data_IF_727234253576
#
_entry.id   IF_727234253576
#
_cell.length_a   1.000
_cell.length_b   1.000
_cell.length_c   1.000
_cell.angle_alpha   90.00
_cell.angle_beta   90.00
_cell.angle_gamma   90.00
#
_symmetry.space_group_name_H-M   'P 1'
#
loop_
_entity.id
_entity.type
_entity.pdbx_description
1 polymer ?
#
# COMPACT_ATOMS: atom_id res chain seq x y z
N UNK A 1 6.11 -30.21 -80.12
CA UNK A 1 4.72 -29.01 -80.01
C UNK A 1 4.91 -28.63 -78.00
N UNK A 2 6.04 -27.24 -77.79
CA UNK A 2 6.49 -27.20 -76.71
C UNK A 2 5.17 -26.25 -75.94
N UNK A 3 5.31 -26.44 -74.55
CA UNK A 3 4.20 -25.68 -73.62
C UNK A 3 5.29 -25.30 -72.86
N UNK A 4 5.83 -23.92 -72.15
CA UNK A 4 7.00 -23.29 -71.68
C UNK A 4 5.71 -23.34 -70.44
N UNK A 5 6.26 -23.60 -69.28
CA UNK A 5 5.24 -23.10 -67.92
C UNK A 5 6.91 -21.90 -67.48
N UNK A 6 6.13 -21.25 -67.27
CA UNK A 6 6.61 -20.13 -66.23
C UNK A 6 6.36 -19.73 -64.75
N UNK A 7 7.45 -19.98 -63.91
CA UNK A 7 7.43 -19.95 -62.84
C UNK A 7 7.49 -18.46 -62.13
N UNK A 8 6.76 -18.01 -61.40
CA UNK A 8 6.63 -16.81 -60.72
C UNK A 8 6.96 -17.31 -59.56
N UNK A 9 7.87 -16.36 -59.02
CA UNK A 9 8.50 -16.38 -57.61
C UNK A 9 7.85 -15.45 -57.33
N UNK A 10 7.70 -15.62 -55.91
CA UNK A 10 6.78 -14.67 -55.13
C UNK A 10 7.77 -14.47 -53.82
N UNK A 11 8.52 -13.07 -53.86
CA UNK A 11 9.19 -12.78 -52.75
C UNK A 11 8.37 -12.16 -51.58
N UNK A 12 8.18 -13.03 -50.33
CA UNK A 12 7.75 -12.22 -49.65
C UNK A 12 8.78 -11.78 -48.48
N UNK A 13 8.47 -10.33 -48.63
CA UNK A 13 9.28 -9.47 -47.51
C UNK A 13 8.91 -9.53 -46.21
N UNK A 14 9.34 -10.31 -45.23
CA UNK A 14 8.93 -10.13 -43.88
C UNK A 14 9.08 -9.03 -43.22
N UNK A 15 8.00 -7.78 -43.47
CA UNK A 15 8.34 -7.04 -42.68
C UNK A 15 8.77 -6.74 -41.15
N UNK A 16 9.71 -6.66 -40.37
CA UNK A 16 10.09 -7.42 -39.51
C UNK A 16 9.39 -5.51 -38.78
N UNK A 17 8.24 -5.61 -37.60
CA UNK A 17 8.02 -4.29 -37.22
C UNK A 17 9.19 -4.90 -35.91
N UNK A 18 10.36 -3.50 -35.42
CA UNK A 18 10.97 -3.32 -34.72
C UNK A 18 9.91 -2.56 -33.99
N UNK A 19 9.51 -2.78 -32.82
CA UNK A 19 9.06 -1.98 -31.89
C UNK A 19 9.98 -1.49 -30.94
N UNK A 20 10.68 0.10 -30.98
CA UNK A 20 11.31 0.88 -30.52
C UNK A 20 10.89 0.96 -28.93
N UNK A 21 11.33 0.11 -28.27
CA UNK A 21 11.04 0.45 -26.45
C UNK A 21 11.54 1.99 -26.50
N UNK A 22 11.00 3.02 -26.24
CA UNK A 22 10.79 4.26 -25.46
C UNK A 22 11.25 4.41 -24.40
N UNK A 23 12.71 4.11 -24.09
CA UNK A 23 12.95 4.22 -21.96
C UNK A 23 13.22 5.66 -22.50
N UNK A 24 12.19 5.93 -21.32
CA UNK A 24 12.10 7.60 -21.23
C UNK A 24 12.67 7.35 -19.82
N UNK A 25 13.75 8.95 -20.40
CA UNK A 25 14.78 9.29 -19.47
C UNK A 25 13.99 9.69 -18.30
N UNK A 26 14.39 10.21 -16.99
CA UNK A 26 14.03 10.33 -15.79
C UNK A 26 13.58 12.42 -16.42
N UNK A 27 12.10 12.81 -16.05
CA UNK A 27 11.56 13.74 -16.93
C UNK A 27 11.11 15.02 -15.46
N UNK A 28 11.88 15.78 -15.15
CA UNK A 28 11.54 17.04 -14.45
C UNK A 28 10.19 17.52 -14.79
N UNK A 29 9.12 17.19 -14.25
CA UNK A 29 7.75 17.87 -14.14
C UNK A 29 7.05 18.90 -13.81
N UNK A 30 8.11 19.53 -12.40
CA UNK A 30 7.78 20.41 -11.93
C UNK A 30 9.42 20.69 -10.94
N UNK A 31 9.70 21.98 -11.68
CA UNK A 31 10.97 22.24 -11.26
C UNK A 31 11.10 22.20 -10.01
N UNK A 32 9.84 23.15 -9.29
CA UNK A 32 10.14 23.97 -8.09
C UNK A 32 8.42 24.02 -7.16
N UNK A 33 8.40 22.96 -6.39
CA UNK A 33 7.17 23.16 -5.43
C UNK A 33 7.63 23.60 -3.94
N UNK A 34 7.29 25.13 -3.84
CA UNK A 34 7.80 25.92 -2.81
C UNK A 34 6.87 25.17 -1.20
N UNK A 35 7.62 25.23 -0.68
CA UNK A 35 7.26 24.04 0.91
C UNK A 35 7.52 25.28 1.79
N UNK A 36 7.01 24.61 3.24
CA UNK A 36 7.34 25.86 4.42
C UNK A 36 8.92 25.60 5.03
N UNK A 37 9.44 24.68 4.58
CA UNK A 37 11.49 24.38 4.85
C UNK A 37 11.97 23.77 3.77
N UNK A 38 11.37 23.33 2.71
CA UNK A 38 12.71 22.31 1.89
C UNK A 38 11.43 22.81 0.24
N UNK A 39 12.18 23.63 -0.39
CA UNK A 39 11.66 23.97 -1.94
C UNK A 39 11.93 22.56 -2.31
N UNK A 40 11.36 21.32 -3.36
CA UNK A 40 11.26 20.26 -4.02
C UNK A 40 11.01 20.31 -5.42
N UNK A 41 11.57 19.28 -6.15
CA UNK A 41 11.10 19.68 -7.63
C UNK A 41 10.52 17.92 -7.64
N UNK A 42 9.55 17.65 -8.38
CA UNK A 42 9.37 16.33 -8.98
C UNK A 42 9.20 15.92 -9.98
N UNK A 43 9.93 14.75 -9.90
CA UNK A 43 10.52 14.00 -11.24
C UNK A 43 9.64 12.81 -11.37
N UNK A 44 9.25 12.45 -12.78
CA UNK A 44 8.85 11.63 -13.56
C UNK A 44 9.75 10.48 -14.12
N UNK A 45 9.83 9.19 -13.37
CA UNK A 45 10.74 8.31 -13.79
C UNK A 45 10.42 7.31 -14.37
N UNK A 46 9.09 6.77 -14.49
CA UNK A 46 8.49 5.54 -15.09
C UNK A 46 7.20 5.76 -15.69
N UNK A 47 6.45 5.64 -16.51
CA UNK A 47 5.16 5.25 -17.21
C UNK A 47 4.81 3.70 -17.39
N UNK A 48 3.48 3.45 -18.08
CA UNK A 48 3.05 2.21 -18.65
C UNK A 48 2.23 1.73 -17.12
N UNK A 49 2.48 1.84 -16.13
CA UNK A 49 2.22 1.05 -15.04
C UNK A 49 0.35 1.37 -14.72
N UNK A 50 -0.22 0.02 -14.33
CA UNK A 50 -1.72 -0.12 -14.25
C UNK A 50 -2.15 0.16 -13.01
N UNK A 51 -2.75 0.52 -12.61
CA UNK A 51 -3.39 1.04 -11.06
C UNK A 51 -2.65 0.28 -10.11
N UNK A 52 -0.85 1.01 -10.32
CA UNK A 52 -0.18 0.62 -9.17
C UNK A 52 -0.77 0.62 -7.33
N UNK A 53 -0.16 0.07 -6.42
CA UNK A 53 -0.98 -0.18 -5.11
C UNK A 53 0.11 0.53 -4.23
N UNK A 54 1.37 -0.56 -4.23
CA UNK A 54 2.39 -0.12 -3.43
C UNK A 54 3.93 0.02 -4.55
N UNK A 55 5.10 0.45 -3.60
CA UNK A 55 6.42 0.67 -4.16
C UNK A 55 7.11 0.28 -3.18
N UNK A 56 8.33 -0.62 -3.54
CA UNK A 56 9.43 -0.91 -2.97
C UNK A 56 10.79 -1.16 -3.51
N UNK A 57 12.11 -0.15 -3.39
CA UNK A 57 13.07 0.03 -3.27
C UNK A 57 14.02 -1.18 -3.29
N UNK A 58 14.70 -2.05 -4.79
CA UNK A 58 15.52 -3.15 -4.16
C UNK A 58 17.12 -2.31 -3.77
N UNK A 59 17.96 -2.97 -3.35
CA UNK A 59 19.14 -2.52 -3.27
C UNK A 59 19.89 -1.95 -4.18
N UNK A 60 19.87 -2.69 -5.41
CA UNK A 60 20.39 -1.76 -6.93
C UNK A 60 20.02 -1.31 -7.66
N UNK A 61 18.77 -0.07 -7.01
CA UNK A 61 17.96 1.26 -7.15
C UNK A 61 17.05 0.78 -7.92
N UNK A 62 16.39 -0.70 -8.45
CA UNK A 62 15.37 -1.21 -9.39
C UNK A 62 14.32 -0.92 -8.31
N UNK A 63 12.68 -0.86 -8.65
CA UNK A 63 11.70 -1.09 -8.26
C UNK A 63 10.91 -1.98 -8.03
N UNK A 64 10.47 -2.51 -7.30
CA UNK A 64 9.00 -3.24 -7.46
C UNK A 64 7.79 -2.81 -7.31
N UNK A 65 6.76 -2.63 -8.21
CA UNK A 65 5.41 -2.37 -8.08
C UNK A 65 4.42 -3.09 -8.04
N UNK A 66 3.65 -2.91 -7.34
CA UNK A 66 2.33 -4.48 -7.25
C UNK A 66 1.32 -3.42 -8.32
N UNK A 67 0.48 -3.80 -9.17
CA UNK A 67 -0.08 -3.79 -9.84
C UNK A 67 -1.79 -4.76 -8.94
N UNK A 68 -3.02 -3.59 -9.20
CA UNK A 68 -4.00 -4.50 -8.26
C UNK A 68 -4.77 -5.52 -9.02
N UNK A 69 -4.46 -5.36 -10.53
CA UNK A 69 -4.67 -6.62 -11.47
C UNK A 69 -3.81 -7.79 -11.14
N UNK A 70 -3.35 -8.17 -10.06
CA UNK A 70 -2.00 -9.42 -9.75
C UNK A 70 -0.67 -9.27 -10.62
N UNK A 71 -0.71 -8.10 -11.01
CA UNK A 71 1.01 -8.18 -11.42
C UNK A 71 2.16 -7.43 -10.76
N UNK A 72 3.29 -7.64 -10.85
CA UNK A 72 4.47 -7.35 -10.10
C UNK A 72 5.38 -6.88 -11.08
N UNK A 73 5.47 -5.24 -10.85
CA UNK A 73 6.41 -4.61 -12.22
C UNK A 73 7.67 -4.78 -11.58
N UNK A 74 8.99 -4.49 -12.21
CA UNK A 74 9.96 -4.16 -11.86
C UNK A 74 10.20 -3.66 -12.85
N UNK A 75 10.61 -1.95 -11.74
CA UNK A 75 11.36 -0.51 -13.29
C UNK A 75 12.47 -0.74 -12.70
N UNK A 76 13.13 -0.36 -13.85
CA UNK A 76 14.68 -0.26 -13.91
C UNK A 76 15.11 0.44 -14.94
N UNK A 77 15.38 1.69 -14.46
CA UNK A 77 16.20 2.93 -15.49
C UNK A 77 14.91 3.51 -16.50
N UNK A 78 13.62 3.51 -15.38
CA UNK A 78 12.40 4.05 -16.15
C UNK A 78 11.72 3.08 -17.03
N UNK A 79 12.38 1.65 -17.26
CA UNK A 79 12.09 0.44 -18.06
C UNK A 79 10.55 -0.33 -17.34
N UNK A 80 9.81 -0.70 -17.80
CA UNK A 80 9.01 -1.91 -17.04
C UNK A 80 8.92 -2.78 -17.19
N UNK A 81 9.14 -3.61 -16.96
CA UNK A 81 8.97 -5.30 -17.14
C UNK A 81 7.90 -5.87 -15.62
N UNK A 82 7.69 -7.20 -15.87
CA UNK A 82 6.57 -8.09 -15.40
C UNK A 82 6.77 -9.34 -14.84
N UNK A 83 7.57 -9.58 -13.47
CA UNK A 83 8.30 -10.80 -12.60
C UNK A 83 7.26 -12.23 -12.89
N UNK A 84 7.56 -12.92 -13.73
CA UNK A 84 6.76 -14.16 -13.17
C UNK A 84 6.65 -14.54 -11.92
N UNK A 85 5.59 -16.09 -11.72
CA UNK A 85 5.62 -16.46 -10.63
C UNK A 85 5.13 -15.84 -9.11
N UNK A 86 4.11 -14.80 -9.95
CA UNK A 86 3.50 -14.30 -8.58
C UNK A 86 2.49 -14.65 -8.55
N UNK A 87 1.85 -14.79 -7.19
CA UNK A 87 0.59 -15.38 -6.73
C UNK A 87 -0.68 -14.97 -7.21
N UNK A 88 -1.84 -16.02 -7.17
CA UNK A 88 -2.90 -15.81 -8.12
C UNK A 88 -3.45 -14.65 -6.99
N UNK A 89 -4.36 -14.00 -7.95
CA UNK A 89 -5.07 -13.26 -6.78
C UNK A 89 -6.79 -12.80 -7.40
N UNK A 90 -7.36 -12.70 -6.19
CA UNK A 90 -8.47 -12.03 -6.66
C UNK A 90 -8.63 -10.69 -7.39
N UNK A 91 -8.79 -10.20 -8.26
CA UNK A 91 -8.49 -8.58 -8.66
C UNK A 91 -9.86 -7.74 -8.94
N UNK A 92 -11.06 -8.42 -8.15
CA UNK A 92 -12.72 -7.85 -8.25
C UNK A 92 -12.49 -6.73 -7.17
N UNK A 93 -13.18 -5.73 -7.57
CA UNK A 93 -13.78 -4.48 -6.71
C UNK A 93 -12.10 -3.90 -6.38
N UNK A 94 -12.12 -3.61 -4.69
CA UNK A 94 -10.80 -3.25 -4.19
C UNK A 94 -9.93 -4.08 -4.12
N UNK A 95 -9.95 -5.73 -4.44
CA UNK A 95 -8.55 -6.40 -4.08
C UNK A 95 -7.79 -6.59 -5.50
N UNK A 96 -6.85 -7.81 -5.59
CA UNK A 96 -5.74 -7.85 -6.24
C UNK A 96 -4.43 -7.74 -5.57
N UNK A 97 -3.12 -7.84 -5.89
CA UNK A 97 -2.23 -7.49 -5.73
C UNK A 97 -1.68 -6.49 -4.46
N UNK A 98 -1.17 -6.09 -3.74
CA UNK A 98 -1.37 -4.88 -2.75
C UNK A 98 -0.34 -4.61 -2.35
N UNK A 99 -0.18 -4.93 -0.70
CA UNK A 99 1.36 -4.57 -0.91
C UNK A 99 2.64 -4.97 -1.14
N UNK A 100 3.85 -4.69 -1.15
CA UNK A 100 5.23 -5.19 -1.06
C UNK A 100 6.20 -4.38 -0.02
N UNK A 101 6.74 -4.97 1.00
CA UNK A 101 7.67 -4.54 1.72
C UNK A 101 8.62 -5.69 1.56
N UNK A 102 10.19 -4.96 1.41
CA UNK A 102 11.41 -6.26 1.20
C UNK A 102 11.41 -6.53 2.99
N UNK A 103 11.92 -7.32 3.45
CA UNK A 103 12.84 -8.12 4.83
C UNK A 103 13.55 -6.77 4.96
N UNK A 104 13.95 -6.44 6.78
CA UNK A 104 14.55 -5.30 6.78
C UNK A 104 16.00 -5.26 6.15
N UNK A 105 16.19 -7.01 6.75
CA UNK A 105 17.89 -7.39 6.19
C UNK A 105 17.76 -7.66 4.54
N UNK A 106 17.03 -7.52 4.05
CA UNK A 106 17.31 -7.95 2.14
C UNK A 106 18.29 -7.34 1.76
N UNK A 107 19.25 -8.06 1.07
CA UNK A 107 20.31 -8.09 0.71
C UNK A 107 21.39 -8.93 1.77
N UNK A 108 21.11 -9.66 2.48
CA UNK A 108 22.02 -10.13 3.35
C UNK A 108 22.08 -11.90 3.10
N UNK A 109 21.60 -12.23 1.64
CA UNK A 109 21.58 -13.48 1.30
C UNK A 109 21.20 -14.53 1.85
N UNK A 110 20.37 -13.92 2.90
CA UNK A 110 19.79 -15.12 4.54
C UNK A 110 18.55 -14.65 4.12
N UNK A 111 18.11 -13.15 4.40
CA UNK A 111 16.83 -12.77 4.23
C UNK A 111 16.26 -12.11 2.93
N UNK A 112 17.30 -12.82 1.91
CA UNK A 112 16.10 -11.90 0.85
C UNK A 112 14.78 -12.24 0.17
N UNK A 113 14.06 -12.58 1.30
CA UNK A 113 12.43 -11.96 1.31
C UNK A 113 11.60 -10.86 0.72
N UNK A 114 10.84 -11.19 -0.35
CA UNK A 114 9.87 -10.27 -0.04
C UNK A 114 8.44 -10.83 -0.20
N UNK A 115 7.83 -9.83 0.51
CA UNK A 115 6.30 -10.10 1.16
C UNK A 115 5.41 -8.74 0.22
N UNK A 116 4.40 -9.78 0.08
CA UNK A 116 3.46 -9.19 -0.34
C UNK A 116 1.66 -9.85 0.09
N UNK A 117 0.79 -8.73 0.32
CA UNK A 117 -0.05 -8.72 0.67
C UNK A 117 -1.57 -9.28 -0.81
N UNK A 118 -2.18 -9.72 -0.44
CA UNK A 118 -3.04 -9.75 -1.47
C UNK A 118 -4.28 -10.37 -1.23
N UNK A 119 -5.03 -10.00 -1.81
CA UNK A 119 -7.10 -10.92 -2.06
C UNK A 119 -6.91 -12.23 -2.59
N UNK A 120 -6.75 -13.55 -1.30
CA UNK A 120 -7.74 -14.28 -1.56
C UNK A 120 -8.62 -15.23 -2.02
N UNK A 121 -9.05 -15.39 -2.91
CA UNK A 121 -10.54 -16.64 -3.12
C UNK A 121 -10.42 -17.33 -2.20
N UNK A 122 -12.19 -17.60 -2.28
CA UNK A 122 -11.92 -18.65 -1.28
C UNK A 122 -11.92 -20.20 -2.02
N UNK A 123 -11.54 -20.76 -1.67
CA UNK A 123 -11.21 -22.33 -2.15
C UNK A 123 -12.71 -23.21 -2.06
N UNK A 124 -13.56 -22.87 -1.36
CA UNK A 124 -14.43 -23.58 -1.49
C UNK A 124 -15.31 -23.40 -2.50
N UNK A 125 -16.28 -24.57 -3.21
CA UNK A 125 -16.87 -24.69 -4.40
C UNK A 125 -18.37 -23.71 -3.64
N UNK A 126 -18.84 -22.98 -4.97
CA UNK A 126 -19.89 -21.74 -4.73
C UNK A 126 -19.35 -20.90 -3.71
N UNK A 127 -18.79 -20.89 -2.55
CA UNK A 127 -18.04 -19.57 -2.15
C UNK A 127 -17.40 -18.51 -3.19
N UNK A 128 -18.25 -17.20 -3.21
CA UNK A 128 -17.53 -16.16 -3.96
C UNK A 128 -17.16 -14.98 -2.69
N UNK A 129 -16.49 -15.82 -1.55
CA UNK A 129 -15.68 -14.73 -1.06
C UNK A 129 -14.68 -14.25 -0.97
N UNK A 130 -13.93 -13.07 -0.27
CA UNK A 130 -12.39 -13.03 -0.48
C UNK A 130 -11.89 -12.91 0.86
N UNK A 131 -10.40 -12.95 0.93
CA UNK A 131 -9.84 -13.08 2.29
C UNK A 131 -8.74 -12.16 1.89
N UNK A 132 -8.22 -11.47 2.84
CA UNK A 132 -7.12 -10.33 3.35
C UNK A 132 -5.77 -11.36 3.23
N UNK A 133 -4.82 -12.27 2.35
CA UNK A 133 -3.80 -12.84 2.90
C UNK A 133 -2.44 -12.07 2.77
N UNK A 134 -1.60 -13.06 3.30
CA UNK A 134 0.32 -12.49 3.15
C UNK A 134 0.62 -13.60 2.67
N UNK A 135 2.02 -13.34 2.04
CA UNK A 135 2.74 -14.33 1.48
C UNK A 135 4.15 -13.01 1.16
N UNK A 136 5.36 -14.39 1.11
CA UNK A 136 6.68 -14.18 1.15
C UNK A 136 7.23 -14.88 -0.06
N UNK A 137 8.28 -14.54 -1.36
CA UNK A 137 8.71 -15.17 -2.19
C UNK A 137 9.95 -14.19 -2.41
N UNK A 138 11.11 -14.92 -3.20
CA UNK A 138 12.68 -14.87 -3.45
C UNK A 138 12.29 -14.28 -5.22
N UNK A 139 13.14 -12.90 -5.26
CA UNK A 139 13.62 -12.65 -6.15
C UNK A 139 14.91 -13.55 -7.14
N UNK A 140 14.46 -14.17 -8.12
CA UNK A 140 15.34 -14.62 -8.71
C UNK A 140 15.06 -14.38 -10.27
N UNK A 141 16.24 -13.72 -11.03
CA UNK A 141 16.41 -13.24 -12.21
C UNK A 141 15.08 -12.18 -12.56
N UNK A 142 13.88 -12.92 -13.08
CA UNK A 142 12.74 -12.24 -13.73
C UNK A 142 11.38 -12.68 -13.01
N UNK A 143 11.64 -13.94 -11.94
CA UNK A 143 10.87 -14.82 -12.00
C UNK A 143 11.13 -14.45 -9.88
N UNK A 144 9.40 -14.18 -9.34
CA UNK A 144 9.28 -14.61 -8.10
C UNK A 144 9.37 -16.27 -7.97
N UNK A 145 10.39 -16.56 -6.66
CA UNK A 145 10.34 -18.01 -6.56
C UNK A 145 10.29 -18.28 -5.47
N UNK A 146 10.08 -19.53 -4.80
CA UNK A 146 10.00 -20.13 -3.44
C UNK A 146 9.15 -19.44 -2.27
N UNK A 147 7.73 -19.05 -3.28
CA UNK A 147 6.46 -18.38 -2.49
C UNK A 147 5.99 -19.48 -1.38
N UNK A 148 5.54 -18.51 0.04
CA UNK A 148 5.37 -19.07 0.72
C UNK A 148 3.99 -18.23 1.50
N UNK A 149 2.54 -18.74 1.52
CA UNK A 149 1.41 -18.36 2.12
C UNK A 149 1.81 -18.36 3.96
N UNK A 150 1.50 -17.52 3.78
CA UNK A 150 2.55 -17.05 5.37
C UNK A 150 1.48 -16.82 6.38
N UNK A 151 0.07 -15.84 6.09
CA UNK A 151 -1.55 -16.19 6.66
C UNK A 151 -2.14 -15.62 5.57
N UNK A 152 -3.53 -15.70 6.62
CA UNK A 152 -4.93 -15.92 5.41
C UNK A 152 -5.89 -15.48 6.59
N UNK A 153 -6.01 -14.18 6.57
CA UNK A 153 -7.70 -13.95 7.46
C UNK A 153 -8.77 -14.80 7.35
N UNK A 154 -9.35 -15.51 8.91
CA UNK A 154 -9.94 -16.66 8.73
C UNK A 154 -11.83 -16.87 7.98
N UNK A 155 -11.91 -15.11 8.04
CA UNK A 155 -13.64 -15.59 7.32
C UNK A 155 -13.37 -14.63 6.29
N UNK A 156 -13.95 -15.34 4.99
CA UNK A 156 -13.65 -14.65 3.40
C UNK A 156 -15.08 -13.94 3.80
N UNK A 157 -14.92 -12.97 2.52
CA UNK A 157 -16.42 -12.28 2.57
C UNK A 157 -16.43 -11.76 1.19
N UNK A 158 -17.37 -10.76 0.51
CA UNK A 158 -18.16 -10.39 -0.14
C UNK A 158 -19.01 -9.01 0.26
N UNK A 159 -18.74 -8.11 -0.35
CA UNK A 159 -17.71 -7.82 -1.78
C UNK A 159 -16.81 -7.39 -1.70
N UNK A 160 -16.18 -7.53 -2.26
CA UNK A 160 -14.17 -7.18 -2.12
C UNK A 160 -14.23 -5.37 -2.10
N UNK A 161 -13.72 -5.70 -0.98
CA UNK A 161 -13.53 -4.22 -0.59
C UNK A 161 -13.24 -3.76 0.84
N UNK A 162 -12.09 -3.17 1.17
CA UNK A 162 -11.93 -2.88 2.71
C UNK A 162 -11.00 -3.93 3.08
N UNK A 163 -9.69 -4.22 2.50
CA UNK A 163 -8.40 -5.40 2.24
C UNK A 163 -7.47 -4.80 3.61
N UNK A 164 -7.54 -3.28 3.64
CA UNK A 164 -6.15 -3.06 4.63
C UNK A 164 -5.33 -3.15 4.00
N UNK A 165 -4.16 -4.22 3.96
CA UNK A 165 -3.39 -4.76 3.39
C UNK A 165 -2.12 -4.02 3.69
N UNK A 166 -2.31 -2.96 4.27
CA UNK A 166 -0.59 -2.15 4.31
C UNK A 166 0.15 -3.28 5.95
N UNK A 167 1.76 -2.69 4.90
CA UNK A 167 3.00 -3.71 6.29
C UNK A 167 3.59 -2.90 6.65
N UNK A 168 3.77 -3.23 7.74
CA UNK A 168 5.16 -2.20 8.06
C UNK A 168 5.98 -3.02 8.96
N UNK A 169 7.42 -2.72 9.26
CA UNK A 169 8.57 -4.01 9.76
C UNK A 169 8.22 -2.97 11.61
N UNK A 170 8.29 -3.78 12.50
CA UNK A 170 9.06 -3.28 13.54
C UNK A 170 10.56 -3.58 13.87
N UNK A 171 11.08 -2.95 15.31
CA UNK A 171 12.84 -3.20 15.14
C UNK A 171 12.92 -4.42 15.39
N UNK A 172 12.26 -5.04 16.43
CA UNK A 172 12.03 -6.31 17.27
C UNK A 172 11.95 -7.25 15.64
N UNK A 173 11.80 -7.27 14.76
CA UNK A 173 11.95 -8.02 13.46
C UNK A 173 10.18 -8.50 13.86
N UNK A 174 9.20 -8.25 14.21
CA UNK A 174 7.70 -8.08 13.78
C UNK A 174 7.42 -7.37 12.37
N UNK A 175 5.97 -7.91 11.79
CA UNK A 175 5.43 -7.57 10.96
C UNK A 175 4.19 -6.89 11.04
N UNK A 176 3.88 -5.82 10.89
CA UNK A 176 2.55 -5.20 11.04
C UNK A 176 1.75 -5.12 9.74
N UNK A 177 0.32 -5.87 9.73
CA UNK A 177 -0.77 -6.24 8.86
C UNK A 177 -1.55 -5.42 9.32
N UNK A 178 -2.16 -4.68 8.51
CA UNK A 178 -3.46 -4.39 8.34
C UNK A 178 -4.54 -4.88 7.50
N UNK A 179 -6.01 -5.43 8.26
CA UNK A 179 -7.14 -6.29 7.71
C UNK A 179 -8.45 -5.05 7.70
N UNK A 180 -8.96 -4.37 6.58
CA UNK A 180 -10.23 -3.66 6.39
C UNK A 180 -11.70 -4.30 6.99
N UNK A 181 -12.54 -3.86 7.64
CA UNK A 181 -13.72 -4.83 8.22
C UNK A 181 -14.74 -5.29 6.89
N UNK A 182 -14.24 -5.92 5.54
CA UNK A 182 -14.79 -6.13 4.62
C UNK A 182 -16.03 -5.33 4.54
N UNK A 183 -16.46 -4.22 4.76
CA UNK A 183 -17.16 -3.25 4.21
C UNK A 183 -18.94 -3.80 4.04
N UNK A 184 -19.15 -4.96 4.80
CA UNK A 184 -20.46 -5.69 4.74
C UNK A 184 -21.35 -5.27 6.26
N UNK A 185 -20.57 -6.30 6.89
CA UNK A 185 -21.12 -6.15 8.62
C UNK A 185 -20.40 -6.00 9.78
N UNK A 186 -20.49 -4.12 10.11
CA UNK A 186 -19.26 -3.14 10.07
C UNK A 186 -19.09 -4.02 11.41
N UNK A 187 -19.95 -4.20 12.08
CA UNK A 187 -19.74 -4.61 13.76
C UNK A 187 -18.70 -5.68 13.85
N UNK A 188 -18.49 -6.59 13.07
CA UNK A 188 -16.77 -7.33 13.02
C UNK A 188 -16.08 -6.89 12.97
N UNK A 189 -15.63 -5.34 12.98
CA UNK A 189 -14.41 -4.69 13.72
C UNK A 189 -14.45 -4.58 15.16
N UNK A 190 -15.64 -4.86 15.87
CA UNK A 190 -15.88 -4.91 17.38
C UNK A 190 -15.92 -6.01 17.59
N UNK A 191 -15.42 -7.38 16.87
CA UNK A 191 -15.31 -8.66 17.35
C UNK A 191 -13.94 -9.22 17.67
N UNK A 192 -13.47 -9.39 18.37
CA UNK A 192 -12.02 -10.03 18.19
C UNK A 192 -11.88 -11.39 18.22
N UNK A 193 -12.86 -11.74 17.73
CA UNK A 193 -12.69 -13.74 17.25
C UNK A 193 -12.60 -13.67 15.64
N UNK A 194 -12.59 -12.03 14.79
CA UNK A 194 -12.10 -11.77 13.40
C UNK A 194 -10.86 -10.86 13.59
N UNK A 195 -10.47 -11.69 12.19
CA UNK A 195 -9.67 -10.18 12.28
C UNK A 195 -9.91 -8.94 11.27
N UNK A 196 -11.51 -8.48 11.09
CA UNK A 196 -11.86 -7.68 10.00
C UNK A 196 -11.78 -6.49 11.26
N UNK A 197 -11.31 -5.39 10.41
CA UNK A 197 -11.35 -3.90 11.25
C UNK A 197 -9.96 -4.31 12.22
N UNK A 198 -8.81 -4.58 11.60
CA UNK A 198 -7.75 -4.95 12.95
C UNK A 198 -6.50 -4.56 12.57
N UNK A 199 -5.36 -4.07 12.98
CA UNK A 199 -4.12 -4.37 12.61
C UNK A 199 -3.51 -5.38 13.73
N UNK A 200 -2.86 -6.17 12.97
CA UNK A 200 -2.55 -7.31 13.42
C UNK A 200 -0.80 -6.96 13.27
N UNK A 201 -0.23 -7.85 14.21
CA UNK A 201 1.20 -8.40 14.68
C UNK A 201 1.68 -9.59 14.15
N UNK A 202 2.52 -9.92 13.44
CA UNK A 202 2.98 -11.39 12.99
C UNK A 202 4.55 -11.83 13.25
N UNK A 203 4.97 -12.48 13.06
CA UNK A 203 6.76 -12.81 12.98
C UNK A 203 6.68 -12.55 11.55
N UNK A 204 8.31 -12.76 11.36
CA UNK A 204 8.69 -12.86 9.89
C UNK A 204 8.31 -14.52 8.39
N UNK A 205 7.62 -15.16 9.94
CA UNK A 205 6.80 -16.60 9.40
C UNK A 205 5.37 -16.79 9.27
N UNK A 206 4.75 -15.91 9.76
CA UNK A 206 2.95 -15.36 9.77
C UNK A 206 2.61 -15.58 11.18
N UNK A 207 3.18 -16.32 11.98
CA UNK A 207 2.59 -16.84 13.27
C UNK A 207 2.56 -15.35 13.71
N UNK A 208 1.79 -15.53 15.07
CA UNK A 208 1.22 -14.13 16.20
C UNK A 208 2.84 -14.70 17.04
N UNK A 209 3.06 -13.59 17.75
CA UNK A 209 4.22 -13.61 18.75
C UNK A 209 3.44 -13.85 20.18
N UNK A 210 4.02 -14.31 20.93
CA UNK A 210 3.59 -14.62 22.25
C UNK A 210 2.89 -13.67 22.81
N UNK A 211 3.80 -12.13 23.08
CA UNK A 211 3.50 -11.08 23.82
C UNK A 211 2.50 -10.00 23.40
N UNK A 212 1.78 -10.74 22.15
CA UNK A 212 0.56 -9.98 21.55
C UNK A 212 -1.00 -9.79 22.28
N UNK A 213 -1.01 -8.57 22.89
CA UNK A 213 -2.68 -8.45 23.80
C UNK A 213 -3.09 -9.47 23.84
N UNK A 214 -3.75 -10.33 22.69
CA UNK A 214 -4.92 -11.36 22.58
C UNK A 214 -3.84 -12.79 22.83
N UNK A 215 -2.98 -12.64 22.72
CA UNK A 215 -2.08 -14.27 22.72
C UNK A 215 -2.55 -15.42 23.81
N UNK A 216 -3.09 -16.32 23.87
CA UNK A 216 -3.48 -17.32 24.61
C UNK A 216 -5.02 -16.55 25.21
N UNK A 217 -5.69 -15.55 24.60
CA UNK A 217 -6.92 -15.38 25.08
C UNK A 217 -7.59 -16.54 24.59
N UNK A 218 -8.91 -16.79 25.47
CA UNK A 218 -10.12 -18.56 24.46
C UNK A 218 -11.01 -17.11 23.96
N UNK A 219 -10.94 -15.61 23.97
CA UNK A 219 -11.92 -15.04 23.26
C UNK A 219 -11.51 -14.34 22.31
N UNK A 220 -10.18 -14.43 21.46
CA UNK A 220 -9.58 -13.45 20.89
C UNK A 220 -8.42 -14.44 19.94
N UNK A 221 -7.92 -13.83 18.46
CA UNK A 221 -7.52 -14.16 17.52
C UNK A 221 -5.82 -13.90 18.40
N UNK A 222 -4.59 -14.78 18.37
CA UNK A 222 -3.78 -14.46 18.59
C UNK A 222 -2.87 -13.01 17.48
N UNK A 223 -3.04 -13.20 16.65
CA UNK A 223 -2.78 -12.13 15.70
C UNK A 223 -2.60 -10.87 15.87
N UNK A 224 -4.15 -10.86 16.83
CA UNK A 224 -4.78 -9.01 16.58
C UNK A 224 -3.90 -8.77 17.55
N UNK A 225 -3.20 -7.35 17.10
CA UNK A 225 -2.67 -6.40 18.08
C UNK A 225 -3.70 -4.80 18.19
N UNK A 226 -4.54 -4.76 17.69
CA UNK A 226 -5.44 -3.88 17.79
C UNK A 226 -6.92 -3.55 17.08
N UNK A 227 -7.52 -3.53 17.47
CA UNK A 227 -8.94 -3.72 16.82
C UNK A 227 -9.98 -2.51 16.85
N UNK A 228 -11.72 -2.79 15.36
CA UNK A 228 -11.87 -1.16 15.73
C UNK A 228 -11.74 -0.23 14.61
N UNK A 229 -10.62 -0.80 13.75
CA UNK A 229 -10.92 0.16 12.69
C UNK A 229 -11.36 -0.30 11.30
N UNK A 230 -12.00 0.43 10.45
CA UNK A 230 -12.72 0.54 9.18
C UNK A 230 -11.80 -0.03 7.91
N UNK A 231 -10.85 0.62 7.73
CA UNK A 231 -9.92 0.42 6.21
C UNK A 231 -8.96 1.46 6.50
N UNK A 232 -7.75 1.07 6.95
CA UNK A 232 -6.28 2.00 6.99
C UNK A 232 -5.52 1.06 5.85
N UNK A 233 -5.25 2.35 5.31
CA UNK A 233 -4.30 1.99 4.00
C UNK A 233 -3.35 2.79 4.16
N UNK A 234 -2.69 3.36 4.59
CA UNK A 234 -1.39 3.61 5.09
C UNK A 234 -0.72 3.43 6.28
N UNK A 235 0.71 2.77 6.72
CA UNK A 235 0.73 2.41 8.08
C UNK A 235 2.10 2.67 7.99
N UNK A 236 2.87 2.81 9.04
CA UNK A 236 4.02 2.90 9.21
C UNK A 236 4.30 3.02 11.04
N UNK A 237 5.80 2.56 10.86
CA UNK A 237 6.65 2.22 11.94
C UNK A 237 7.39 3.29 12.22
N UNK A 238 7.43 4.16 13.10
CA UNK A 238 8.80 5.61 13.16
C UNK A 238 10.16 4.69 13.84
N UNK A 239 11.01 5.49 13.12
CA UNK A 239 12.36 5.33 13.77
C UNK A 239 11.97 5.63 15.52
N UNK A 240 10.71 5.95 16.21
CA UNK A 240 11.19 5.99 17.41
C UNK A 240 10.18 4.86 17.82
N UNK A 241 9.91 3.85 17.26
CA UNK A 241 8.68 2.78 17.08
C UNK A 241 7.62 3.00 17.40
N UNK A 242 6.73 4.36 17.11
CA UNK A 242 5.53 4.58 17.72
C UNK A 242 4.46 3.97 16.49
N UNK A 243 3.46 3.83 15.92
CA UNK A 243 2.88 3.03 14.84
C UNK A 243 1.45 3.70 14.53
N UNK A 244 1.67 4.44 13.30
CA UNK A 244 0.56 5.59 12.65
C UNK A 244 0.21 4.92 11.31
N UNK A 245 -1.05 5.16 11.34
CA UNK A 245 -1.93 4.29 10.41
C UNK A 245 -3.15 5.78 9.78
N UNK A 246 -3.18 5.61 8.28
CA UNK A 246 -4.05 6.40 7.96
C UNK A 246 -5.38 5.63 7.74
N UNK A 247 -6.47 6.00 7.46
CA UNK A 247 -7.66 5.64 7.89
C UNK A 247 -9.12 6.00 6.72
N UNK A 248 -9.40 5.01 6.35
CA UNK A 248 -10.78 5.67 5.53
C UNK A 248 -11.79 5.58 6.32
N UNK A 249 -12.81 6.89 6.55
CA UNK A 249 -13.99 6.45 6.85
C UNK A 249 -14.96 6.14 5.86
N UNK A 250 -16.31 6.55 5.92
CA UNK A 250 -17.42 6.12 4.57
C UNK A 250 -17.35 7.64 3.78
N UNK A 251 -17.74 8.63 4.22
CA UNK A 251 -18.39 9.66 3.79
C UNK A 251 -17.66 10.65 4.53
N UNK A 252 -16.73 11.05 4.33
CA UNK A 252 -15.99 12.28 5.63
C UNK A 252 -15.45 11.79 6.65
N UNK A 253 -14.74 12.19 7.43
CA UNK A 253 -14.00 11.94 8.66
C UNK A 253 -12.75 10.79 8.79
N UNK A 254 -11.83 11.18 7.92
CA UNK A 254 -10.86 10.16 7.64
C UNK A 254 -9.57 10.53 8.33
N UNK A 255 -8.81 9.65 8.99
CA UNK A 255 -8.49 9.72 10.12
C UNK A 255 -7.09 9.46 10.14
N UNK A 256 -6.21 9.89 10.83
CA UNK A 256 -4.67 9.52 11.20
C UNK A 256 -4.66 9.05 13.21
N UNK A 257 -4.44 7.69 12.99
CA UNK A 257 -4.20 6.80 14.24
C UNK A 257 -3.04 6.78 14.91
N UNK A 258 -2.60 6.92 15.81
CA UNK A 258 -1.79 6.42 16.38
C UNK A 258 -1.96 5.15 17.32
N UNK A 259 -1.27 3.95 16.68
CA UNK A 259 -1.89 2.13 17.35
C UNK A 259 -1.13 1.73 18.01
N UNK A 260 -1.95 1.08 19.50
CA UNK A 260 -1.55 0.75 20.76
C UNK A 260 -1.73 -0.45 20.62
N UNK A 261 -1.52 -1.21 21.56
CA UNK A 261 -1.59 -2.67 21.77
C UNK A 261 -2.58 -3.16 22.69
N UNK A 262 -3.50 -3.83 22.16
CA UNK A 262 -4.97 -3.76 22.72
C UNK A 262 -6.28 -2.77 22.32
N UNK A 263 -5.50 -1.40 21.78
CA UNK A 263 -6.80 -0.98 21.50
C UNK A 263 -7.98 -1.14 20.84
N UNK A 264 -9.20 -0.55 21.17
CA UNK A 264 -10.45 -0.50 20.22
C UNK A 264 -10.21 1.07 19.36
N UNK A 265 -10.43 1.45 17.99
CA UNK A 265 -10.36 2.33 17.38
C UNK A 265 -11.75 3.39 17.36
N UNK A 266 -12.92 1.58 17.41
CA UNK A 266 -13.93 2.23 18.15
C UNK A 266 -15.35 2.04 16.57
N UNK A 267 -14.34 1.97 15.70
CA UNK A 267 -15.33 1.86 14.06
C UNK A 267 -15.93 0.32 14.63
N UNK A 268 -17.70 0.53 14.08
CA UNK A 268 -18.40 1.53 13.18
C UNK A 268 -18.73 2.69 14.58
N UNK A 269 -18.88 1.91 16.20
CA UNK A 269 -19.65 2.56 16.87
C UNK A 269 -19.49 4.02 17.22
N UNK A 270 -17.63 3.90 17.42
CA UNK A 270 -17.16 5.94 17.53
C UNK A 270 -16.77 6.00 15.93
N UNK A 271 -17.34 7.17 15.63
CA UNK A 271 -17.05 7.43 14.15
C UNK A 271 -17.45 8.84 14.16
N UNK A 272 -16.87 9.92 13.13
CA UNK A 272 -17.18 10.95 12.15
C UNK A 272 -18.02 10.97 11.07
N UNK A 273 -18.05 9.94 10.59
CA UNK A 273 -18.25 9.19 9.04
C UNK A 273 -20.45 9.99 8.95
N UNK A 274 -20.13 10.03 7.87
CA UNK A 274 -21.68 9.71 7.70
C UNK A 274 -22.08 8.85 6.68
N UNK A 275 -23.27 8.03 6.12
CA UNK A 275 -24.07 7.02 5.60
C UNK A 275 -23.42 7.73 4.00
N UNK A 276 -23.35 6.86 2.93
CA UNK A 276 -23.40 7.20 1.54
C UNK A 276 -24.62 7.69 1.04
N UNK A 277 -25.61 6.68 1.53
CA UNK A 277 -27.02 7.42 1.07
C UNK A 277 -27.47 7.87 2.24
N UNK A 278 -28.35 9.29 2.33
CA UNK A 278 -28.67 10.31 2.51
C UNK A 278 -27.47 11.19 3.64
N UNK A 279 -27.60 11.48 4.99
CA UNK A 279 -26.79 12.45 5.65
C UNK A 279 -26.50 12.08 7.10
N UNK A 280 -26.89 10.55 7.12
CA UNK A 280 -27.63 10.33 8.59
C UNK A 280 -25.29 10.12 9.25
N UNK A 281 -24.87 9.83 10.37
CA UNK A 281 -24.24 9.80 11.45
C UNK A 281 -24.00 8.15 10.92
N UNK A 282 -23.06 7.96 10.87
CA UNK A 282 -22.50 6.34 11.59
C UNK A 282 -21.57 6.20 13.03
N UNK A 283 -22.25 5.57 13.82
CA UNK A 283 -21.90 5.66 15.55
C UNK A 283 -22.23 7.18 16.09
N UNK A 284 -21.89 7.26 16.86
CA UNK A 284 -21.18 8.60 18.13
C UNK A 284 -19.78 9.07 17.70
N UNK A 285 -19.09 10.64 17.54
CA UNK A 285 -17.93 11.56 17.45
C UNK A 285 -17.00 10.46 18.43
N UNK A 286 -17.72 9.92 19.56
CA UNK A 286 -16.89 9.41 20.89
C UNK A 286 -17.60 8.28 21.60
N UNK A 287 -16.90 7.37 21.97
CA UNK A 287 -17.38 6.14 22.73
C UNK A 287 -16.63 5.39 23.81
N UNK A 288 -17.07 5.67 25.33
CA UNK A 288 -16.12 5.38 26.30
C UNK A 288 -15.31 3.79 26.08
N UNK A 289 -13.99 3.73 25.98
CA UNK A 289 -13.55 2.80 25.75
C UNK A 289 -12.41 2.83 24.78
N UNK A 290 -12.85 3.50 23.15
CA UNK A 290 -12.29 3.51 21.75
C UNK A 290 -11.55 4.89 22.51
N UNK A 291 -10.42 4.63 21.59
CA UNK A 291 -9.14 6.05 21.31
C UNK A 291 -9.72 6.57 20.22
N UNK A 292 -9.56 7.70 20.14
CA UNK A 292 -9.47 9.04 19.24
C UNK A 292 -8.33 9.32 18.30
N UNK A 293 -8.33 9.61 17.17
CA UNK A 293 -7.73 9.76 16.17
C UNK A 293 -6.72 11.15 16.77
N UNK A 294 -5.58 11.51 16.26
CA UNK A 294 -4.71 12.09 16.68
C UNK A 294 -5.27 13.56 15.54
N UNK A 295 -5.55 12.83 14.67
CA UNK A 295 -6.17 14.11 13.45
C UNK A 295 -7.08 13.46 12.64
N UNK A 296 -8.04 14.02 12.42
CA UNK A 296 -8.57 13.98 11.02
C UNK A 296 -8.46 14.55 9.94
N UNK A 297 -8.42 14.38 8.72
CA UNK A 297 -8.31 14.60 7.31
C UNK A 297 -8.80 15.58 6.82
N UNK A 298 -9.24 17.07 6.47
CA UNK A 298 -10.09 17.84 6.25
C UNK A 298 -10.75 17.28 4.87
N UNK A 299 -11.96 17.79 4.66
CA UNK A 299 -12.99 16.99 3.67
C UNK A 299 -13.27 15.78 3.61
N UNK A 300 -12.68 15.24 2.27
CA UNK A 300 -12.91 13.84 1.78
C UNK A 300 -11.52 13.61 1.27
N UNK A 301 -10.52 13.30 2.23
CA UNK A 301 -9.19 13.07 1.79
C UNK A 301 -8.74 11.31 1.00
N UNK A 302 -9.62 10.49 1.70
CA UNK A 302 -9.15 9.37 0.87
C UNK A 302 -7.94 8.62 1.13
N UNK A 303 -7.45 8.44 2.18
CA UNK A 303 -6.11 8.31 2.34
C UNK A 303 -6.00 6.99 2.11
N UNK A 304 -4.31 6.73 1.56
CA UNK A 304 -3.70 5.66 1.17
C UNK A 304 -2.18 5.45 1.45
N UNK A 305 -1.08 5.23 1.07
CA UNK A 305 -0.19 5.29 1.50
C UNK A 305 0.53 6.43 3.01
N UNK A 306 1.25 5.95 3.74
CA UNK A 306 1.75 6.74 4.93
C UNK A 306 3.16 6.57 4.92
N UNK A 307 4.13 7.52 5.17
CA UNK A 307 5.58 7.14 5.42
C UNK A 307 6.08 8.28 6.13
N UNK A 308 6.99 8.17 6.92
CA UNK A 308 7.64 8.69 7.80
C UNK A 308 9.10 8.97 6.97
N UNK A 309 9.76 10.68 7.05
CA UNK A 309 11.03 11.38 6.45
C UNK A 309 11.68 10.80 7.65
N UNK A 310 13.17 10.07 6.94
CA UNK A 310 13.95 9.78 7.93
C UNK A 310 15.60 10.25 7.07
N UNK A 311 15.17 11.01 5.88
CA UNK A 311 16.59 11.03 4.62
C UNK A 311 16.96 12.45 5.42
N UNK A 312 18.32 12.15 5.60
CA UNK A 312 19.28 13.72 5.59
C UNK A 312 19.37 14.50 4.35
N UNK A 313 18.62 13.95 3.53
CA UNK A 313 18.15 14.72 2.25
C UNK A 313 17.04 15.90 2.64
N UNK A 314 16.36 15.54 3.65
CA UNK A 314 15.08 16.57 3.94
C UNK A 314 15.38 16.89 5.47
N UNK A 315 16.01 17.29 5.85
CA UNK A 315 16.57 17.36 7.48
C UNK A 315 16.28 18.20 8.12
N UNK A 316 14.78 19.28 7.64
CA UNK A 316 13.68 19.79 8.20
C UNK A 316 12.34 19.19 8.25
N UNK A 317 12.19 17.87 7.55
CA UNK A 317 11.26 17.22 7.76
C UNK A 317 11.13 15.96 8.50
N UNK A 318 12.56 15.85 9.18
CA UNK A 318 12.71 14.82 9.88
C UNK A 318 11.70 14.19 11.15
N UNK A 319 11.35 12.99 10.86
CA UNK A 319 10.11 12.76 11.42
C UNK A 319 8.90 12.73 11.53
N UNK A 320 8.90 13.55 10.42
CA UNK A 320 7.33 13.98 9.83
C UNK A 320 6.70 13.19 8.79
N UNK A 321 5.61 12.86 9.05
CA UNK A 321 4.96 11.90 8.26
C UNK A 321 4.81 12.54 6.18
N UNK A 322 4.44 11.89 6.05
CA UNK A 322 3.65 11.90 4.23
C UNK A 322 2.60 11.13 4.21
N UNK A 323 1.45 11.68 4.15
CA UNK A 323 0.04 11.02 3.68
C UNK A 323 -0.25 11.51 2.46
N UNK A 324 -0.65 10.36 1.34
CA UNK A 324 -1.15 10.28 0.22
C UNK A 324 -2.55 10.22 0.02
N UNK A 325 -3.54 11.06 -0.47
CA UNK A 325 -4.57 10.65 -0.82
C UNK A 325 -5.11 10.91 -1.95
N UNK A 326 -6.30 10.13 -2.30
CA UNK A 326 -6.60 9.39 -3.67
C UNK A 326 -7.40 10.05 -4.03
N UNK A 327 -8.83 11.00 -3.27
CA UNK A 327 -9.71 11.49 -3.85
C UNK A 327 -9.66 12.70 -3.55
N UNK A 328 -8.49 13.29 -2.78
CA UNK A 328 -7.84 14.92 -2.51
C UNK A 328 -7.28 14.94 -3.60
N UNK A 329 -6.49 13.92 -4.46
CA UNK A 329 -5.23 14.24 -5.23
C UNK A 329 -4.30 14.66 -4.40
N UNK A 330 -3.84 14.61 -3.37
CA UNK A 330 -3.19 15.86 -2.22
C UNK A 330 -2.27 14.40 -2.06
N UNK A 331 -0.66 15.01 -1.66
CA UNK A 331 0.10 14.82 -0.81
C UNK A 331 0.56 15.47 0.35
N UNK A 332 -0.10 15.40 1.40
CA UNK A 332 0.48 15.79 2.94
C UNK A 332 1.55 16.17 3.47
N UNK A 333 2.29 16.48 3.85
CA UNK A 333 3.42 17.07 5.00
C UNK A 333 2.44 16.99 6.60
N UNK A 334 2.81 16.01 7.09
CA UNK A 334 1.84 16.25 8.53
C UNK A 334 3.48 16.23 9.67
N UNK A 335 3.58 17.02 10.27
CA UNK A 335 4.48 17.74 11.64
C UNK A 335 4.17 16.65 12.38
N UNK A 336 4.31 16.26 13.44
CA UNK A 336 4.40 15.53 14.91
C UNK A 336 5.59 15.87 15.51
N UNK A 337 5.35 15.89 16.80
CA UNK A 337 5.56 16.12 18.23
C UNK A 337 4.89 15.29 19.11
N UNK A 338 5.97 13.89 19.92
CA UNK A 338 5.26 13.74 21.01
C UNK A 338 4.02 12.50 20.86
N UNK A 339 3.95 12.24 19.84
CA UNK A 339 2.23 11.82 19.47
C UNK A 339 1.35 12.64 18.95
N UNK A 340 1.46 14.02 18.84
CA UNK A 340 0.30 14.56 18.80
C UNK A 340 0.82 15.38 17.25
N UNK A 341 -0.68 15.45 16.59
CA UNK A 341 0.11 16.53 14.87
C UNK A 341 -0.25 18.01 15.02
N UNK A 342 0.62 18.48 14.79
CA UNK A 342 0.62 20.18 15.03
C UNK A 342 0.29 20.74 13.97
N UNK A 343 0.76 19.98 12.49
CA UNK A 343 0.35 21.11 11.46
C UNK A 343 0.31 19.89 10.03
N UNK A 344 -0.33 20.34 9.43
CA UNK A 344 -0.19 19.50 8.02
C UNK A 344 0.28 20.51 6.72
N UNK A 345 0.89 20.40 5.81
CA UNK A 345 1.30 21.41 5.06
C UNK A 345 0.82 20.43 3.57
N UNK A 346 0.20 20.81 2.50
CA UNK A 346 -0.07 20.31 1.01
C UNK A 346 1.66 20.36 0.57
N UNK A 347 1.84 19.17 -0.26
CA UNK A 347 3.04 19.55 -1.03
C UNK A 347 2.82 19.08 -2.38
N UNK A 348 1.81 18.34 -2.56
CA UNK A 348 0.60 17.98 -3.71
C UNK A 348 -0.38 18.09 -3.95
N UNK A 349 -1.31 19.56 -5.27
CA UNK A 349 -2.36 19.34 -5.25
C UNK A 349 -2.90 18.96 -6.70
N UNK A 350 -3.14 17.75 -7.35
CA UNK A 350 -3.55 17.47 -8.43
C UNK A 350 -2.35 17.30 -9.56
N UNK A 351 -1.32 17.36 -9.43
CA UNK A 351 0.08 17.27 -9.96
C UNK A 351 0.03 15.98 -10.70
N UNK A 352 0.18 15.09 -9.78
CA UNK A 352 -0.29 13.42 -10.54
C UNK A 352 -1.56 13.16 -10.51
N UNK A 353 -2.74 13.60 -9.90
CA UNK A 353 -3.77 13.19 -9.79
C UNK A 353 -3.58 12.46 -8.40
N UNK A 354 -4.76 10.87 -8.40
CA UNK A 354 -4.80 10.44 -7.42
C UNK A 354 -3.66 9.69 -6.87
N UNK A 355 -3.08 10.04 -5.74
CA UNK A 355 -1.91 9.43 -4.98
C UNK A 355 -2.12 8.20 -4.06
N UNK A 356 -1.41 6.86 -4.74
CA UNK A 356 -1.93 6.13 -4.05
C UNK A 356 -0.71 5.24 -3.36
N UNK A 357 0.52 5.40 -3.47
CA UNK A 357 1.81 5.21 -2.27
C UNK A 357 2.69 6.25 -2.20
N UNK A 358 3.36 6.40 -0.74
CA UNK A 358 4.54 7.53 -0.91
C UNK A 358 5.43 6.47 0.04
N UNK A 359 6.12 6.36 -0.83
CA UNK A 359 7.69 5.71 0.47
C UNK A 359 8.99 6.60 0.61
N UNK A 360 9.39 5.96 1.34
CA UNK A 360 11.04 6.88 0.98
C UNK A 360 11.94 5.68 0.42
N UNK A 361 12.97 6.19 -0.08
CA UNK A 361 13.56 5.14 -0.66
C UNK A 361 14.65 4.90 0.01
N UNK A 362 15.42 3.72 -0.04
CA UNK A 362 16.89 3.28 0.28
C UNK A 362 18.28 4.61 0.06
N UNK A 363 18.03 5.11 -0.52
CA UNK A 363 19.04 6.93 -1.05
C UNK A 363 18.22 7.54 -0.53
N UNK A 364 17.31 7.56 0.16
CA UNK A 364 16.29 8.38 1.37
C UNK A 364 16.01 9.57 0.33
N UNK A 365 15.78 9.72 -1.23
CA UNK A 365 14.37 10.39 -1.83
C UNK A 365 13.01 10.26 -1.68
N UNK A 366 11.76 10.57 -1.76
CA UNK A 366 10.98 10.33 -1.82
C UNK A 366 10.16 9.71 -3.21
N UNK A 367 9.63 8.71 -2.51
CA UNK A 367 8.42 8.08 -4.06
C UNK A 367 7.45 7.98 -4.07
N UNK A 368 6.64 8.27 -5.17
CA UNK A 368 5.27 8.17 -4.91
C UNK A 368 4.63 7.52 -6.39
N UNK A 369 3.55 6.68 -5.96
CA UNK A 369 2.87 6.19 -7.18
C UNK A 369 1.47 6.92 -7.27
N UNK A 370 0.68 6.69 -8.54
CA UNK A 370 -0.58 7.49 -8.39
C UNK A 370 -1.36 6.48 -9.17
N UNK A 371 -2.94 6.09 -8.62
CA UNK A 371 -3.59 5.42 -9.22
C UNK A 371 -4.54 5.84 -10.55
N UNK A 372 -3.51 5.57 -11.19
CA UNK A 372 -4.61 5.56 -13.00
C UNK A 372 -4.37 4.27 -14.12
N UNK A 373 -5.01 3.94 -14.88
CA UNK A 373 -4.55 3.14 -15.79
C UNK A 373 -3.64 3.52 -16.88
N UNK A 374 -3.28 4.54 -17.00
CA UNK A 374 -1.62 4.93 -17.34
C UNK A 374 -0.74 5.56 -15.62
N UNK A 375 -0.17 4.93 -15.19
CA UNK A 375 0.25 5.44 -14.45
C UNK A 375 1.66 5.75 -14.29
N UNK A 376 2.35 6.45 -13.37
CA UNK A 376 3.79 6.42 -13.54
C UNK A 376 4.18 6.13 -11.53
N UNK A 377 5.52 6.39 -11.88
CA UNK A 377 6.90 6.24 -10.78
C UNK A 377 7.04 7.81 -10.68
N UNK A 378 7.30 8.49 -9.69
CA UNK A 378 7.26 9.75 -9.41
C UNK A 378 8.73 9.46 -8.11
N UNK A 379 9.30 10.31 -8.31
CA UNK A 379 10.37 10.96 -7.15
C UNK A 379 10.13 12.91 -6.33
N UNK A 380 10.63 12.89 -5.37
CA UNK A 380 10.51 14.19 -5.03
C UNK A 380 12.18 14.14 -4.53
N UNK A 381 12.55 15.28 -5.07
CA UNK A 381 13.87 16.04 -4.58
C UNK A 381 14.00 17.12 -3.83
N UNK A 382 15.10 17.18 -3.23
CA UNK A 382 15.31 18.73 -3.04
C UNK A 382 15.94 19.39 -3.99
N UNK A 383 15.28 20.83 -4.13
CA UNK A 383 15.79 21.89 -4.73
C UNK A 383 17.21 22.23 -4.18
N UNK A 384 18.34 22.17 -5.00
CA UNK A 384 19.70 22.77 -4.95
C UNK A 384 19.83 24.10 -5.16
#
# INVERSE_FOLDING_TARGET
MNRLAKLIGGCLAALSMTSSIVVMAAEVIEERIDTDKHDVQLVHLASGLHHPWAVAQLPDGRFLITERRGRLALVDEGKVSYLEGVPEVSAAGQGGLLDVVLHPRYGDGSHDWIYLTYSKASDKAGDKGTATALGRARLSGNALTEFEELFVQDRFSQPGRHYGSRLAWRDDGTLMMTVGDRGVVRERAQDIEDHAGSVLRLTESGGAPKDNPFAGDETGLDEIFSFGNRNIQGLVVTAQGQIWASEHAARGGDELNLIEAGKNYGWPKASRSKEYSGNDAIGKPSVPGTQQPQHYYEGRFAPSGLAQVNSPLFPQWQGNLLAGGLLSEKLLRVVIDSGDVKETEVLLDGEIGRIRDVRQGRDGYIYVVNDKTDAGLYRLEPVK
#
